data_IF_807376181305
#
_entry.id   IF_807376181305
#
_cell.length_a   1.000
_cell.length_b   1.000
_cell.length_c   1.000
_cell.angle_alpha   90.00
_cell.angle_beta   90.00
_cell.angle_gamma   90.00
#
_symmetry.space_group_name_H-M   'P 1'
#
loop_
_entity.id
_entity.type
_entity.pdbx_description
1 polymer ?
#
# COMPACT_ATOMS: atom_id res chain seq x y z
N UNK A 1 18.50 -11.54 16.72
CA UNK A 1 17.27 -12.58 16.24
C UNK A 1 17.42 -12.99 14.95
N UNK A 2 17.38 -13.98 14.73
CA UNK A 2 17.57 -14.14 13.37
C UNK A 2 15.99 -14.46 12.85
N UNK A 3 16.19 -13.32 11.86
CA UNK A 3 14.52 -13.17 10.94
C UNK A 3 14.97 -14.65 9.95
N UNK A 4 13.74 -15.70 10.15
CA UNK A 4 13.15 -16.05 8.93
C UNK A 4 12.28 -16.00 8.21
N UNK A 5 13.52 -15.22 7.16
CA UNK A 5 12.95 -14.86 5.46
C UNK A 5 12.46 -16.33 4.69
N UNK A 6 10.99 -16.33 4.42
CA UNK A 6 10.88 -17.23 3.34
C UNK A 6 10.34 -16.67 2.00
N UNK A 7 10.94 -17.18 1.39
CA UNK A 7 11.10 -16.45 0.00
C UNK A 7 10.04 -17.19 -1.12
N UNK A 8 9.35 -16.40 -1.42
CA UNK A 8 7.87 -16.63 -2.40
C UNK A 8 8.28 -17.67 -3.35
N UNK A 9 8.96 -18.05 -4.12
CA UNK A 9 9.71 -19.47 -4.31
C UNK A 9 9.07 -20.34 -4.10
N UNK A 10 8.58 -20.97 -3.00
CA UNK A 10 8.73 -22.36 -2.47
C UNK A 10 7.14 -22.79 -3.19
N UNK A 11 6.02 -21.52 -3.48
CA UNK A 11 4.99 -21.94 -4.25
C UNK A 11 4.77 -21.99 -5.19
N UNK A 12 5.15 -21.22 -5.97
CA UNK A 12 5.61 -21.06 -7.49
C UNK A 12 6.30 -22.37 -8.12
N UNK A 13 6.73 -23.04 -7.28
CA UNK A 13 7.01 -24.94 -7.92
C UNK A 13 6.08 -25.71 -7.60
N UNK A 14 5.05 -25.78 -8.38
CA UNK A 14 3.80 -26.86 -8.84
C UNK A 14 4.42 -27.09 -10.13
N UNK A 15 4.63 -28.13 -10.23
CA UNK A 15 4.73 -29.28 -11.63
C UNK A 15 4.72 -28.85 -12.44
N UNK A 16 6.55 -28.75 -12.92
CA UNK A 16 7.12 -29.45 -14.56
C UNK A 16 6.94 -30.68 -14.16
N UNK A 17 5.69 -32.01 -14.38
CA UNK A 17 5.97 -33.36 -14.63
C UNK A 17 4.59 -33.44 -15.90
N UNK A 18 4.86 -33.69 -16.70
CA UNK A 18 3.75 -33.87 -17.70
C UNK A 18 3.90 -33.34 -19.33
N UNK A 19 4.57 -33.92 -19.90
CA UNK A 19 5.07 -33.69 -21.39
C UNK A 19 3.46 -34.38 -21.77
N UNK A 20 2.64 -33.47 -22.60
CA UNK A 20 1.70 -33.99 -23.90
C UNK A 20 1.68 -32.85 -24.46
N UNK A 21 2.18 -32.81 -25.66
CA UNK A 21 2.03 -31.52 -26.96
C UNK A 21 0.38 -31.52 -26.97
N UNK A 22 -0.13 -30.26 -26.92
CA UNK A 22 -0.92 -29.46 -27.85
C UNK A 22 -0.68 -28.28 -28.25
N UNK A 23 -0.56 -27.74 -29.39
CA UNK A 23 -0.38 -26.80 -29.98
C UNK A 23 -1.49 -25.99 -29.90
N UNK A 24 -1.97 -24.84 -29.32
CA UNK A 24 -2.75 -24.16 -29.52
C UNK A 24 -2.82 -22.87 -28.47
N UNK A 25 -2.54 -21.55 -29.34
CA UNK A 25 -2.29 -20.20 -28.69
C UNK A 25 -1.56 -20.59 -26.86
N UNK A 26 -0.07 -19.91 -27.02
CA UNK A 26 0.64 -19.56 -26.20
C UNK A 26 0.38 -18.11 -25.54
N UNK A 27 -0.78 -17.69 -25.31
CA UNK A 27 -0.45 -16.31 -24.44
C UNK A 27 0.73 -16.27 -23.33
N UNK A 28 1.43 -15.65 -23.71
CA UNK A 28 2.49 -15.33 -22.93
C UNK A 28 2.23 -14.76 -21.77
N UNK A 29 1.75 -15.33 -20.40
CA UNK A 29 1.77 -15.13 -18.99
C UNK A 29 2.80 -13.96 -19.08
N UNK A 30 2.10 -12.71 -19.10
CA UNK A 30 3.39 -11.37 -18.64
C UNK A 30 4.38 -12.13 -17.46
N UNK A 31 5.62 -12.31 -17.73
CA UNK A 31 6.04 -12.02 -16.09
C UNK A 31 6.35 -10.68 -15.95
N UNK A 32 5.66 -10.78 -14.56
CA UNK A 32 5.32 -9.26 -13.77
C UNK A 32 6.64 -9.29 -13.37
N UNK A 33 8.09 -8.15 -13.67
CA UNK A 33 9.32 -8.06 -12.90
C UNK A 33 9.36 -6.86 -12.18
N UNK A 34 8.39 -6.97 -11.60
CA UNK A 34 8.21 -5.82 -10.53
C UNK A 34 7.89 -6.91 -8.81
N UNK A 35 9.12 -5.68 -8.37
CA UNK A 35 9.85 -6.62 -6.78
C UNK A 35 8.69 -6.19 -6.26
N UNK A 36 8.48 -7.69 -5.45
CA UNK A 36 7.11 -7.49 -4.73
C UNK A 36 7.64 -8.03 -3.37
N UNK A 37 6.71 -7.47 -1.88
CA UNK A 37 6.68 -7.74 -0.87
C UNK A 37 5.42 -8.04 -0.57
N UNK A 38 5.29 -9.09 -0.29
CA UNK A 38 3.40 -9.88 0.16
C UNK A 38 3.38 -10.17 1.63
N UNK A 39 2.14 -9.90 1.98
CA UNK A 39 1.77 -10.29 3.22
C UNK A 39 0.61 -11.63 3.56
N UNK A 40 0.19 -12.06 1.49
CA UNK A 40 -0.73 -12.78 1.38
C UNK A 40 -0.81 -14.08 2.38
N UNK A 41 -2.19 -14.53 2.59
CA UNK A 41 -1.94 -15.66 3.89
C UNK A 41 -1.22 -15.60 5.61
N UNK A 42 -1.05 -14.30 5.32
CA UNK A 42 -0.63 -13.78 7.03
C UNK A 42 -1.81 -14.15 8.14
N UNK A 43 -2.83 -13.63 7.65
CA UNK A 43 -3.57 -13.34 8.03
C UNK A 43 -4.82 -14.50 7.91
N UNK A 44 -5.42 -14.49 9.35
CA UNK A 44 -7.10 -14.84 9.12
C UNK A 44 -7.82 -13.64 8.44
N UNK A 45 -9.28 -14.10 8.09
CA UNK A 45 -9.92 -13.05 7.75
C UNK A 45 -10.58 -11.76 9.71
N UNK A 46 -10.80 -12.45 10.51
CA UNK A 46 -10.34 -11.78 11.78
C UNK A 46 -9.48 -11.02 12.16
N UNK A 47 -8.13 -10.48 11.39
CA UNK A 47 -7.48 -10.44 11.68
C UNK A 47 -6.29 -10.49 12.60
N UNK A 48 -6.67 -12.05 12.74
CA UNK A 48 -5.39 -13.12 13.92
C UNK A 48 -4.49 -13.54 12.38
N UNK A 49 -3.40 -13.64 13.31
CA UNK A 49 -2.31 -14.45 12.51
C UNK A 49 -2.08 -15.94 12.65
N UNK A 50 -2.12 -15.97 11.00
CA UNK A 50 -1.86 -17.30 10.81
C UNK A 50 -0.74 -18.03 11.40
N UNK A 51 -0.46 -19.36 11.77
CA UNK A 51 0.67 -19.83 12.60
C UNK A 51 1.76 -20.24 11.73
N UNK A 52 2.65 -19.59 12.45
CA UNK A 52 4.11 -19.20 11.47
C UNK A 52 4.33 -17.96 11.61
N UNK A 53 3.30 -17.26 11.56
CA UNK A 53 3.34 -16.06 11.13
C UNK A 53 3.42 -14.74 12.33
N UNK A 54 4.19 -13.95 12.29
CA UNK A 54 4.79 -12.62 13.37
C UNK A 54 3.86 -11.31 12.60
N UNK A 55 3.46 -10.30 13.70
CA UNK A 55 3.12 -8.79 13.24
C UNK A 55 4.33 -8.14 12.49
N UNK A 56 5.37 -9.04 11.94
CA UNK A 56 6.55 -8.06 11.38
C UNK A 56 7.09 -8.66 10.17
N UNK A 57 6.61 -9.73 10.28
CA UNK A 57 6.93 -11.27 8.84
C UNK A 57 6.41 -10.66 7.81
N UNK A 58 6.61 -10.94 6.78
CA UNK A 58 6.85 -10.87 5.23
C UNK A 58 7.93 -11.60 4.25
N UNK A 59 6.88 -11.65 3.33
CA UNK A 59 7.49 -12.57 2.02
C UNK A 59 7.56 -11.47 1.13
N UNK A 60 8.71 -12.12 0.09
CA UNK A 60 9.45 -11.19 -0.95
C UNK A 60 9.83 -12.20 -2.55
N UNK A 61 9.50 -12.13 -3.59
CA UNK A 61 10.05 -12.19 -5.00
C UNK A 61 11.38 -13.01 -5.15
N UNK A 62 11.94 -11.93 -4.00
CA UNK A 62 13.70 -12.09 -4.58
C UNK A 62 14.46 -10.74 -5.16
N UNK A 63 13.39 -9.84 -5.77
CA UNK A 63 13.93 -8.93 -6.01
C UNK A 63 14.00 -7.36 -5.70
N UNK A 64 13.58 -7.49 -4.10
CA UNK A 64 13.39 -6.35 -3.60
C UNK A 64 14.96 -5.63 -3.16
N UNK A 65 15.19 -4.50 -3.48
CA UNK A 65 16.08 -3.94 -3.07
C UNK A 65 16.32 -3.64 -1.96
N UNK A 66 17.96 -3.54 -1.83
CA UNK A 66 17.84 -3.87 -0.42
C UNK A 66 17.70 -4.38 0.80
N UNK A 67 17.15 -5.53 0.62
CA UNK A 67 16.07 -6.99 0.96
C UNK A 67 16.69 -7.74 0.80
N UNK A 68 16.67 -8.29 -0.75
CA UNK A 68 16.93 -9.29 -1.30
C UNK A 68 18.15 -9.03 -2.14
N UNK A 69 18.27 -8.31 -2.30
CA UNK A 69 19.26 -7.54 -3.36
C UNK A 69 20.28 -6.59 -2.90
N UNK A 70 21.44 -5.92 -3.26
CA UNK A 70 21.52 -4.42 -2.85
C UNK A 70 21.13 -2.94 -3.24
N UNK A 71 21.58 -2.06 -2.63
CA UNK A 71 20.83 -0.86 -2.44
C UNK A 71 20.65 -0.40 -4.06
N UNK A 72 19.45 0.40 -4.02
CA UNK A 72 19.85 0.83 -6.11
C UNK A 72 19.06 2.21 -5.44
N UNK A 73 19.41 3.03 -4.60
CA UNK A 73 18.44 4.32 -4.20
C UNK A 73 17.39 4.39 -3.60
N UNK A 74 16.61 5.58 -3.80
CA UNK A 74 15.66 5.92 -3.38
C UNK A 74 14.34 4.46 -3.57
N UNK A 75 13.12 3.89 -2.68
CA UNK A 75 12.24 3.00 -2.63
C UNK A 75 10.88 3.54 -2.32
N UNK A 76 10.06 3.47 -3.38
CA UNK A 76 8.97 3.89 -3.74
C UNK A 76 8.03 2.20 -3.17
N UNK A 77 7.44 2.51 -2.15
CA UNK A 77 6.44 1.17 -2.31
C UNK A 77 5.12 1.21 -2.44
N UNK A 78 4.31 0.88 -3.12
CA UNK A 78 3.23 0.92 -3.72
C UNK A 78 1.85 -0.15 -3.36
N UNK A 79 1.12 0.36 -2.35
CA UNK A 79 0.42 -0.64 -1.67
C UNK A 79 -1.10 -0.28 -1.83
N UNK A 80 -2.07 -1.18 -2.71
CA UNK A 80 -3.07 -1.29 -3.58
C UNK A 80 -4.19 -1.76 -2.80
N UNK A 81 -5.40 -0.51 -3.10
CA UNK A 81 -6.96 -0.94 -2.29
C UNK A 81 -7.20 -1.88 -2.30
N UNK A 82 -8.70 -2.46 -1.60
CA UNK A 82 -9.69 -3.28 -1.16
C UNK A 82 -9.98 -3.73 -2.96
N UNK A 83 -9.96 -5.38 -3.00
CA UNK A 83 -10.66 -5.62 -4.45
C UNK A 83 -11.51 -6.83 -3.95
N UNK A 84 -12.59 -7.27 -4.49
CA UNK A 84 -13.47 -8.33 -3.76
C UNK A 84 -13.46 -8.62 -5.58
N UNK A 85 -12.75 -10.04 -5.35
CA UNK A 85 -12.41 -11.05 -6.87
C UNK A 85 -12.93 -12.53 -5.69
N UNK A 86 -13.91 -12.84 -6.87
CA UNK A 86 -14.36 -14.23 -6.79
C UNK A 86 -13.02 -15.34 -6.09
N UNK A 87 -12.00 -15.12 -6.31
CA UNK A 87 -11.00 -16.05 -6.11
C UNK A 87 -10.16 -15.73 -5.67
N UNK A 88 -9.06 -16.15 -4.76
CA UNK A 88 -7.61 -15.66 -4.04
C UNK A 88 -7.06 -15.43 -5.55
N UNK A 89 -6.52 -16.29 -6.40
CA UNK A 89 -5.29 -15.92 -7.23
C UNK A 89 -6.03 -15.27 -8.61
N UNK A 90 -7.18 -14.61 -8.64
CA UNK A 90 -7.66 -13.47 -9.36
C UNK A 90 -7.59 -12.20 -8.37
N UNK A 91 -7.46 -12.05 -6.83
CA UNK A 91 -7.09 -11.24 -6.04
C UNK A 91 -5.43 -10.71 -6.53
N UNK A 92 -4.86 -11.99 -6.05
CA UNK A 92 -3.55 -11.86 -6.47
C UNK A 92 -2.81 -11.42 -7.95
N UNK A 93 -3.69 -12.00 -8.66
CA UNK A 93 -3.42 -11.10 -10.14
C UNK A 93 -3.91 -9.73 -10.40
N UNK A 94 -5.06 -9.18 -10.10
CA UNK A 94 -5.37 -7.70 -10.03
C UNK A 94 -4.59 -6.76 -8.91
N UNK A 95 -4.19 -7.50 -7.97
CA UNK A 95 -2.87 -6.99 -7.12
C UNK A 95 -1.98 -6.26 -8.10
N UNK A 96 -1.26 -7.25 -8.44
CA UNK A 96 0.04 -7.41 -9.38
C UNK A 96 -0.09 -6.46 -10.46
N UNK A 97 -1.58 -6.59 -11.46
CA UNK A 97 -1.78 -5.79 -12.53
C UNK A 97 -1.56 -4.20 -11.65
N UNK A 98 -2.45 -3.99 -10.82
CA UNK A 98 -2.04 -2.62 -10.73
C UNK A 98 -0.84 -2.03 -9.88
N UNK A 99 0.26 -2.64 -9.23
CA UNK A 99 1.48 -2.46 -8.85
C UNK A 99 2.00 -2.34 -9.91
N UNK A 100 1.66 -3.56 -11.21
CA UNK A 100 2.67 -2.82 -12.80
C UNK A 100 1.82 -1.81 -13.30
N UNK A 101 0.80 -1.51 -13.04
CA UNK A 101 0.17 0.01 -13.30
C UNK A 101 1.08 1.39 -12.75
N UNK A 102 1.23 1.11 -11.69
CA UNK A 102 1.74 2.32 -10.26
C UNK A 102 3.16 2.32 -10.84
N UNK A 103 3.78 1.39 -11.13
CA UNK A 103 4.89 1.82 -11.60
C UNK A 103 5.15 1.88 -12.97
N UNK A 104 4.62 2.16 -14.19
CA UNK A 104 4.82 2.30 -15.68
C UNK A 104 4.30 3.90 -15.44
N UNK A 105 3.38 3.97 -14.59
CA UNK A 105 2.37 5.45 -14.37
C UNK A 105 4.17 6.44 -13.65
N UNK A 106 4.27 5.95 -12.75
CA UNK A 106 5.08 6.86 -11.76
C UNK A 106 6.87 6.71 -12.83
N UNK A 107 7.10 5.70 -12.67
CA UNK A 107 8.20 6.06 -14.19
C UNK A 107 8.07 6.31 -15.27
N UNK A 108 6.90 6.57 -15.80
CA UNK A 108 6.61 7.58 -17.44
C UNK A 108 6.71 8.82 -16.53
N UNK A 109 5.99 9.21 -15.61
CA UNK A 109 6.31 10.69 -14.96
C UNK A 109 7.86 11.00 -14.50
N UNK A 110 8.82 10.13 -14.50
CA UNK A 110 10.04 10.49 -14.38
C UNK A 110 10.77 9.98 -12.90
N UNK A 111 9.94 9.62 -12.27
CA UNK A 111 10.27 8.43 -10.62
C UNK A 111 11.86 8.08 -11.30
N UNK A 112 12.55 8.44 -10.51
CA UNK A 112 14.04 7.59 -10.94
C UNK A 112 14.40 6.92 -10.07
N UNK A 113 14.06 6.19 -8.86
CA UNK A 113 13.53 5.18 -7.65
C UNK A 113 13.11 4.16 -8.35
N UNK A 114 13.14 3.27 -7.60
CA UNK A 114 12.96 2.02 -7.53
C UNK A 114 11.19 1.90 -7.06
N UNK A 115 10.02 1.43 -7.73
CA UNK A 115 8.80 1.16 -7.10
C UNK A 115 8.61 -0.34 -6.89
N UNK A 116 8.29 -0.83 -6.16
CA UNK A 116 8.07 -2.23 -5.10
C UNK A 116 6.63 -2.41 -5.29
N UNK A 117 6.37 -3.10 -5.96
CA UNK A 117 4.67 -3.90 -4.78
C UNK A 117 4.50 -4.50 -3.43
N UNK A 118 3.29 -4.12 -2.54
CA UNK A 118 3.03 -4.52 -1.41
C UNK A 118 1.88 -5.17 -1.91
N UNK A 119 1.69 -6.36 -1.68
CA UNK A 119 0.35 -7.20 -1.68
C UNK A 119 0.15 -7.89 -0.30
N UNK A 120 -1.20 -7.87 -0.13
CA UNK A 120 -1.84 -8.25 1.04
C UNK A 120 -2.97 -9.04 0.74
N UNK A 121 -3.86 -9.45 1.88
CA UNK A 121 -5.53 -10.43 1.57
C UNK A 121 -6.94 -9.00 1.77
N UNK A 122 -6.50 -8.49 0.37
CA UNK A 122 -7.53 -7.55 0.20
C UNK A 122 -9.21 -7.85 0.19
N UNK A 123 -9.07 -9.42 -0.33
CA UNK A 123 -10.46 -10.13 -0.87
C UNK A 123 -10.81 -11.12 0.82
N UNK A 124 -10.73 -10.67 1.49
CA UNK A 124 -11.13 -11.20 2.82
C UNK A 124 -12.41 -10.51 3.13
N UNK A 125 -13.01 -11.89 3.60
CA UNK A 125 -14.38 -11.87 4.53
C UNK A 125 -15.47 -11.97 3.67
N UNK A 126 -17.00 -11.80 4.43
CA UNK A 126 -18.03 -12.02 3.40
C UNK A 126 -19.21 -11.26 4.28
N UNK A 127 -20.22 -11.32 3.78
CA UNK A 127 -21.31 -11.18 4.51
C UNK A 127 -22.50 -9.74 3.72
N UNK A 128 -22.95 -8.85 4.30
CA UNK A 128 -23.66 -7.99 4.06
C UNK A 128 -22.97 -6.51 3.54
N UNK A 129 -22.02 -6.20 4.10
CA UNK A 129 -20.72 -5.42 3.58
C UNK A 129 -19.65 -5.77 2.99
N UNK A 130 -19.94 -7.01 1.52
CA UNK A 130 -18.99 -7.74 1.04
C UNK A 130 -17.82 -7.86 1.87
N UNK A 131 -17.38 -7.91 3.08
CA UNK A 131 -16.29 -7.95 3.71
C UNK A 131 -15.35 -6.80 3.69
N UNK A 132 -15.97 -6.00 3.55
CA UNK A 132 -15.32 -4.51 4.17
C UNK A 132 -14.90 -4.03 5.55
N UNK A 133 -15.23 -4.91 6.92
CA UNK A 133 -14.94 -4.92 8.18
C UNK A 133 -13.51 -5.59 8.25
N UNK A 134 -13.75 -6.74 7.69
CA UNK A 134 -12.45 -7.61 7.92
C UNK A 134 -11.35 -7.01 7.03
N UNK A 135 -11.60 -6.79 5.67
CA UNK A 135 -10.75 -6.38 4.69
C UNK A 135 -10.21 -4.57 5.78
N UNK A 136 -10.62 -3.89 6.23
CA UNK A 136 -10.00 -3.04 6.91
C UNK A 136 -9.49 -3.40 8.28
N UNK A 137 -9.75 -4.33 8.74
CA UNK A 137 -9.23 -5.38 10.03
C UNK A 137 -7.31 -5.71 9.42
N UNK A 138 -7.63 -6.33 8.90
CA UNK A 138 -6.49 -6.85 7.91
C UNK A 138 -5.77 -6.02 7.55
N UNK A 139 -5.76 -4.84 6.96
CA UNK A 139 -5.22 -3.60 6.15
C UNK A 139 -4.42 -2.96 7.74
N UNK A 140 -5.55 -2.79 8.90
CA UNK A 140 -4.57 -2.25 9.81
C UNK A 140 -3.79 -2.86 10.45
N UNK A 141 -3.48 -4.17 10.65
CA UNK A 141 -2.43 -5.27 10.73
C UNK A 141 -1.49 -5.73 9.76
N UNK A 142 -1.70 -5.02 8.76
CA UNK A 142 -0.19 -4.94 7.77
C UNK A 142 0.33 -3.76 7.89
N UNK A 143 -0.34 -2.62 8.46
CA UNK A 143 0.88 -1.86 8.87
C UNK A 143 2.14 -2.12 9.95
N UNK A 144 1.94 -3.10 10.72
CA UNK A 144 3.41 -3.05 11.72
C UNK A 144 4.01 -4.38 10.31
N UNK A 145 3.71 -4.80 9.76
CA UNK A 145 4.42 -5.35 8.48
C UNK A 145 5.23 -4.41 7.06
N UNK A 146 4.46 -3.45 7.03
CA UNK A 146 4.81 -2.45 6.16
C UNK A 146 5.91 -1.81 6.48
N UNK A 147 6.02 -1.26 8.31
CA UNK A 147 6.86 -0.90 9.11
C UNK A 147 8.37 -1.56 9.40
N UNK A 148 8.06 -2.57 8.88
CA UNK A 148 9.08 -3.66 9.13
C UNK A 148 9.80 -3.19 7.54
N UNK A 149 9.21 -3.41 6.85
CA UNK A 149 10.49 -3.58 5.58
C UNK A 149 11.02 -2.07 5.46
N UNK A 150 10.29 -1.10 6.11
CA UNK A 150 10.95 0.25 5.80
C UNK A 150 12.26 0.36 7.09
N UNK A 151 12.21 -0.01 7.96
CA UNK A 151 13.04 -0.65 8.68
C UNK A 151 14.14 -1.76 8.45
N UNK A 152 13.92 -2.81 7.26
CA UNK A 152 14.89 -3.43 7.37
C UNK A 152 15.60 -3.61 5.71
N UNK A 153 14.45 -2.18 4.94
CA UNK A 153 15.72 -1.36 4.10
C UNK A 153 16.21 -0.30 4.34
N UNK A 154 15.89 0.42 5.25
CA UNK A 154 16.68 1.66 5.86
C UNK A 154 18.04 1.16 6.58
N UNK A 155 17.80 0.17 7.37
CA UNK A 155 19.42 -0.71 8.06
C UNK A 155 20.15 -0.90 7.13
N UNK A 156 19.71 -1.57 5.71
CA UNK A 156 20.66 -1.81 4.16
C UNK A 156 21.14 -0.73 3.59
N UNK A 157 19.95 0.34 3.79
CA UNK A 157 20.45 1.77 2.51
C UNK A 157 20.38 2.96 3.37
N UNK A 158 20.86 2.99 4.13
CA UNK A 158 20.57 4.47 5.34
C UNK A 158 20.56 5.66 4.78
N UNK A 159 21.38 5.80 3.61
CA UNK A 159 20.89 7.26 2.85
C UNK A 159 20.26 6.84 1.68
N UNK A 160 19.29 6.22 1.85
CA UNK A 160 18.06 6.09 0.57
C UNK A 160 16.93 6.66 1.26
N UNK A 161 16.16 7.40 0.24
CA UNK A 161 15.07 7.55 0.80
C UNK A 161 14.19 6.48 0.65
N UNK A 162 12.57 6.01 1.67
CA UNK A 162 11.25 5.52 1.99
C UNK A 162 10.28 6.38 1.17
N UNK A 163 9.78 5.91 0.23
CA UNK A 163 8.45 6.69 0.27
C UNK A 163 7.02 5.27 0.09
N UNK A 164 5.86 6.06 0.49
CA UNK A 164 4.78 5.20 0.51
C UNK A 164 4.23 5.68 -0.56
N UNK A 165 3.04 5.26 -1.51
CA UNK A 165 2.12 5.50 -2.32
C UNK A 165 0.89 4.68 -2.19
N UNK A 166 -0.03 5.20 -1.82
CA UNK A 166 -0.99 4.06 -1.77
C UNK A 166 -2.75 4.28 -2.20
N UNK A 167 -3.34 3.63 -2.80
CA UNK A 167 -4.57 3.41 -3.20
C UNK A 167 -5.51 2.90 -2.33
N UNK A 168 -7.04 3.97 -2.29
CA UNK A 168 -8.16 3.45 -1.73
C UNK A 168 -7.97 2.74 -0.26
N UNK A 169 -8.37 1.93 0.28
CA UNK A 169 -7.94 1.09 1.39
C UNK A 169 -6.71 0.89 1.71
N UNK A 170 -5.51 0.91 0.73
CA UNK A 170 -4.06 0.67 1.07
C UNK A 170 -3.71 1.98 2.18
N UNK A 171 -4.58 2.77 1.97
CA UNK A 171 -4.02 4.08 2.88
C UNK A 171 -3.88 3.68 4.11
N UNK A 172 -5.46 2.99 4.65
CA UNK A 172 -5.37 1.87 6.02
C UNK A 172 -4.28 1.07 6.40
N UNK A 173 -3.21 0.59 5.70
CA UNK A 173 -2.16 -0.24 5.98
C UNK A 173 -1.24 0.75 5.75
N UNK A 174 -0.63 1.87 5.30
CA UNK A 174 -0.33 3.30 4.78
C UNK A 174 0.17 3.77 6.30
N UNK A 175 -1.29 4.05 6.77
CA UNK A 175 -1.37 5.30 7.96
C UNK A 175 -1.20 4.26 9.19
N UNK A 176 -1.41 3.15 9.27
CA UNK A 176 -0.80 2.16 10.40
C UNK A 176 0.39 1.86 10.66
N UNK A 177 1.31 1.90 9.45
CA UNK A 177 2.51 1.91 9.21
C UNK A 177 3.23 2.93 10.28
N UNK A 178 3.14 4.05 9.79
CA UNK A 178 3.65 5.00 10.12
C UNK A 178 3.23 5.34 11.72
N UNK A 179 2.26 4.87 11.99
CA UNK A 179 1.74 4.46 13.61
C UNK A 179 2.35 4.02 15.10
N UNK A 180 3.09 2.53 13.58
CA UNK A 180 3.91 1.40 14.39
C UNK A 180 5.06 2.31 14.35
N UNK A 181 5.81 3.04 13.17
CA UNK A 181 7.05 3.56 13.60
C UNK A 181 6.93 4.77 14.45
N UNK A 182 6.06 5.01 14.57
CA UNK A 182 5.32 6.28 15.42
C UNK A 182 6.21 6.13 17.02
N UNK A 183 7.59 5.76 17.59
CA UNK A 183 8.28 5.17 18.51
C UNK A 183 9.82 5.86 18.41
N UNK A 184 9.74 6.14 19.74
CA UNK A 184 11.33 7.08 20.08
C UNK A 184 12.93 6.02 19.48
N UNK A 185 12.16 5.01 19.53
CA UNK A 185 13.36 3.91 19.02
C UNK A 185 13.41 3.97 17.39
N UNK A 186 12.42 3.93 16.80
CA UNK A 186 12.89 4.19 15.43
C UNK A 186 12.89 5.49 14.83
N UNK A 187 12.16 6.64 15.18
CA UNK A 187 12.76 7.80 14.84
C UNK A 187 14.17 8.55 15.43
N UNK A 188 14.72 7.71 16.34
CA UNK A 188 16.28 8.65 17.32
C UNK A 188 17.15 7.21 16.30
N UNK A 189 16.49 6.70 15.36
CA UNK A 189 17.80 5.62 14.53
C UNK A 189 17.30 5.80 13.04
N UNK A 190 16.49 7.06 12.61
CA UNK A 190 16.62 7.14 11.26
C UNK A 190 15.50 6.30 10.51
N UNK A 191 14.59 5.93 10.66
CA UNK A 191 13.90 4.96 10.57
C UNK A 191 12.51 5.81 9.81
N UNK A 192 12.67 6.76 9.55
CA UNK A 192 11.69 7.50 8.59
C UNK A 192 11.12 7.41 7.15
N UNK A 193 10.24 7.62 7.03
CA UNK A 193 9.62 7.67 5.53
C UNK A 193 9.64 9.18 5.18
N UNK A 194 10.56 9.44 3.84
CA UNK A 194 10.50 10.85 3.38
C UNK A 194 9.34 11.48 2.37
N UNK A 195 8.33 10.51 2.02
CA UNK A 195 7.01 11.24 1.65
C UNK A 195 6.40 10.38 1.25
N UNK A 196 4.78 10.23 2.01
CA UNK A 196 3.62 9.51 1.45
C UNK A 196 2.16 10.35 0.72
N UNK A 197 1.92 9.47 0.14
CA UNK A 197 1.23 9.66 -1.15
C UNK A 197 -0.28 9.05 -1.15
N UNK A 198 -1.29 9.45 -1.01
CA UNK A 198 -2.60 8.79 -0.44
C UNK A 198 -3.61 9.30 -1.68
N UNK A 199 -3.70 8.64 -2.50
CA UNK A 199 -4.43 8.03 -4.05
C UNK A 199 -5.84 7.93 -3.30
N UNK A 200 -7.22 8.29 -3.33
CA UNK A 200 -8.45 8.51 -3.26
C UNK A 200 -8.26 7.58 -2.11
N UNK A 201 -7.74 8.17 -0.49
CA UNK A 201 -7.77 7.29 0.60
C UNK A 201 -8.88 6.73 0.91
N UNK A 202 -9.51 5.69 1.12
CA UNK A 202 -10.58 4.78 1.85
C UNK A 202 -10.28 4.76 3.63
N UNK A 203 -10.01 6.25 4.29
CA UNK A 203 -9.55 6.75 5.36
C UNK A 203 -10.41 7.92 6.08
N UNK A 204 -11.16 7.56 7.13
CA UNK A 204 -11.84 8.76 8.05
C UNK A 204 -11.31 10.12 7.51
N UNK A 205 -11.16 11.21 7.09
CA UNK A 205 -10.90 12.43 7.08
C UNK A 205 -10.86 13.25 8.42
N UNK A 206 -11.00 12.67 8.87
CA UNK A 206 -10.34 13.26 10.73
C UNK A 206 -8.86 12.75 10.81
N UNK A 207 -8.18 11.91 10.07
CA UNK A 207 -7.23 11.04 10.21
C UNK A 207 -5.97 11.77 10.52
N UNK A 208 -5.86 12.69 9.54
CA UNK A 208 -4.12 13.46 9.47
C UNK A 208 -4.19 14.65 10.70
N UNK A 209 -5.91 15.07 10.97
CA UNK A 209 -5.93 15.82 12.08
C UNK A 209 -5.82 15.79 13.72
N UNK A 210 -5.55 16.76 14.74
CA UNK A 210 -5.49 16.75 15.92
C UNK A 210 -6.49 15.63 16.84
N UNK A 211 -7.81 15.64 16.08
CA UNK A 211 -8.82 14.64 16.09
C UNK A 211 -8.60 13.36 16.10
N UNK A 212 -7.56 13.19 15.26
CA UNK A 212 -7.18 11.54 15.52
C UNK A 212 -5.24 11.61 15.76
N UNK A 213 -5.07 12.16 17.24
CA UNK A 213 -3.74 12.19 17.81
C UNK A 213 -2.86 11.11 17.35
N UNK A 214 -3.01 9.96 17.14
CA UNK A 214 -2.08 9.08 16.75
C UNK A 214 -1.83 9.08 15.82
N UNK A 215 -2.49 8.91 14.70
CA UNK A 215 -2.00 8.99 13.08
C UNK A 215 -1.58 10.98 12.94
N UNK A 216 -2.44 11.90 13.71
CA UNK A 216 -1.34 13.27 13.45
C UNK A 216 0.11 13.41 14.18
N UNK A 217 0.43 12.46 15.32
CA UNK A 217 1.73 12.51 15.80
C UNK A 217 2.44 11.48 14.98
N UNK A 218 1.73 10.74 14.30
CA UNK A 218 2.56 9.68 13.54
C UNK A 218 3.46 10.45 12.10
N UNK A 219 2.25 11.38 11.29
CA UNK A 219 2.53 11.63 10.11
C UNK A 219 3.12 12.63 10.59
N UNK A 220 3.34 13.81 12.04
CA UNK A 220 4.36 14.69 12.19
C UNK A 220 5.88 14.08 12.42
N UNK A 221 6.06 12.99 13.10
CA UNK A 221 6.90 12.71 13.47
C UNK A 221 7.57 11.53 12.66
N UNK A 222 7.20 10.70 12.06
CA UNK A 222 8.00 9.57 11.11
C UNK A 222 7.76 10.14 9.56
N UNK A 223 7.07 11.17 9.02
CA UNK A 223 7.19 11.57 7.47
C UNK A 223 7.81 12.85 7.65
N UNK A 224 8.48 12.88 6.43
CA UNK A 224 9.12 14.41 6.08
C UNK A 224 7.81 15.41 5.26
N UNK A 225 6.95 14.33 4.59
CA UNK A 225 5.96 15.57 3.48
C UNK A 225 4.82 14.22 3.36
N UNK A 226 3.71 14.48 3.82
CA UNK A 226 2.80 13.80 3.42
C UNK A 226 1.48 14.42 2.70
N UNK A 227 1.28 13.57 1.25
CA UNK A 227 0.19 14.31 0.63
C UNK A 227 -0.94 13.25 0.19
N UNK A 228 -2.31 14.05 0.70
CA UNK A 228 -3.62 13.29 0.21
C UNK A 228 -4.01 14.17 -1.05
N UNK A 229 -4.51 13.27 -2.05
CA UNK A 229 -5.32 13.60 -3.56
C UNK A 229 -6.59 13.23 -3.09
N UNK A 230 -7.25 13.62 -3.56
CA UNK A 230 -9.25 13.64 -3.39
C UNK A 230 -9.55 14.39 -4.37
N UNK A 231 -10.78 13.56 -4.34
CA UNK A 231 -12.00 13.71 -5.48
C UNK A 231 -13.30 13.88 -4.92
N UNK A 232 -13.76 14.97 -4.73
CA UNK A 232 -15.11 15.73 -4.68
C UNK A 232 -16.26 14.79 -5.22
N UNK A 233 -15.96 14.08 -6.26
CA UNK A 233 -16.72 13.40 -7.14
C UNK A 233 -16.64 11.82 -7.23
N UNK A 234 -15.73 11.09 -6.21
CA UNK A 234 -15.28 9.68 -5.91
C UNK A 234 -16.31 8.83 -5.67
N UNK A 235 -16.92 8.20 -7.00
CA UNK A 235 -18.21 7.67 -6.62
C UNK A 235 -18.04 6.15 -5.60
N UNK A 236 -17.02 5.60 -5.65
CA UNK A 236 -16.59 4.69 -5.20
C UNK A 236 -16.68 4.96 -3.25
N UNK A 237 -16.12 5.65 -2.94
CA UNK A 237 -16.03 6.97 -1.16
C UNK A 237 -17.21 7.16 -1.46
N UNK A 238 -18.12 8.28 -2.04
CA UNK A 238 -19.16 8.68 -1.66
C UNK A 238 -20.11 7.17 -1.33
N UNK A 239 -19.96 6.34 -2.10
CA UNK A 239 -21.45 4.97 -1.77
C UNK A 239 -20.78 4.05 -0.95
N UNK A 240 -19.54 3.64 -0.96
CA UNK A 240 -18.96 2.14 -0.46
C UNK A 240 -18.76 2.88 1.45
N UNK A 241 -17.54 3.55 1.06
CA UNK A 241 -16.99 4.24 2.28
C UNK A 241 -18.19 4.85 3.25
N UNK A 242 -18.83 5.79 2.70
CA UNK A 242 -20.15 6.51 3.63
C UNK A 242 -21.09 6.02 3.89
N UNK A 243 -21.14 4.40 3.09
CA UNK A 243 -22.46 3.59 3.23
C UNK A 243 -21.77 2.81 4.53
N UNK A 244 -20.68 2.54 4.68
CA UNK A 244 -20.51 1.56 6.18
C UNK A 244 -19.72 2.04 7.16
N UNK A 245 -18.76 2.91 6.59
CA UNK A 245 -18.69 3.74 8.01
C UNK A 245 -18.96 4.70 8.41
N UNK A 246 -20.26 5.80 7.95
CA UNK A 246 -21.28 6.59 8.09
C UNK A 246 -20.67 7.70 8.27
N UNK A 247 -19.44 7.88 7.63
CA UNK A 247 -18.71 9.05 7.57
C UNK A 247 -18.06 9.41 6.43
N UNK A 248 -17.30 10.55 5.97
CA UNK A 248 -16.78 10.93 4.42
C UNK A 248 -15.30 10.35 4.59
N UNK A 249 -15.23 10.25 3.49
CA UNK A 249 -13.69 9.85 3.13
C UNK A 249 -12.36 10.77 3.50
N UNK A 250 -11.35 10.64 3.74
CA UNK A 250 -9.93 11.21 3.35
C UNK A 250 -10.14 12.00 1.87
N UNK A 251 -10.04 10.95 0.83
CA UNK A 251 -9.65 10.73 -0.55
C UNK A 251 -10.92 11.15 -1.20
N UNK A 252 -12.10 11.34 -0.62
CA UNK A 252 -13.48 12.34 -1.06
C UNK A 252 -13.47 13.36 -0.82
N UNK A 253 -13.39 13.95 0.41
CA UNK A 253 -13.47 15.40 1.39
C UNK A 253 -12.50 16.18 1.08
N UNK A 254 -11.03 15.66 1.48
CA UNK A 254 -9.71 15.89 1.74
C UNK A 254 -9.95 15.92 3.82
N UNK A 255 -9.34 16.42 4.45
CA UNK A 255 -9.84 16.51 6.09
C UNK A 255 -10.58 17.38 6.21
N UNK A 256 -11.22 16.87 7.52
CA UNK A 256 -12.33 17.55 7.69
C UNK A 256 -12.20 19.07 7.77
N UNK A 257 -13.26 19.89 7.43
CA UNK A 257 -13.02 21.05 7.59
C UNK A 257 -13.28 21.80 9.17
N UNK A 258 -12.33 22.80 9.38
CA UNK A 258 -12.25 23.07 10.54
C UNK A 258 -11.54 22.78 11.53
N UNK A 259 -10.92 21.70 11.43
CA UNK A 259 -10.01 21.10 12.26
C UNK A 259 -8.34 21.61 11.72
N UNK A 260 -7.40 21.18 12.36
CA UNK A 260 -6.07 21.34 12.04
C UNK A 260 -5.39 19.98 11.64
N UNK A 261 -4.65 19.97 10.77
CA UNK A 261 -4.40 18.81 10.19
C UNK A 261 -3.13 18.97 10.21
N UNK A 262 -1.59 17.91 10.60
CA UNK A 262 -0.51 17.65 11.16
C UNK A 262 0.52 19.10 9.66
N UNK A 263 1.48 19.91 10.33
CA UNK A 263 2.07 20.90 10.33
C UNK A 263 3.00 20.24 8.79
N UNK A 264 2.95 19.20 8.38
CA UNK A 264 3.76 18.43 6.83
C UNK A 264 2.70 17.61 6.10
N UNK A 265 1.36 17.87 6.51
CA UNK A 265 0.69 17.35 5.42
C UNK A 265 0.30 18.44 4.34
N UNK A 266 0.01 18.09 3.08
CA UNK A 266 -0.44 18.89 2.22
C UNK A 266 -1.95 18.23 1.52
N UNK A 267 -3.13 18.89 1.04
CA UNK A 267 -3.65 18.29 -0.21
C UNK A 267 -3.71 18.70 -1.48
N UNK A 268 -4.00 18.14 -2.07
CA UNK A 268 -4.70 18.53 -3.72
C UNK A 268 -5.79 17.72 -3.94
N UNK A 269 -6.59 18.87 -4.83
CA UNK A 269 -7.82 18.33 -4.98
C UNK A 269 -8.06 18.35 -6.39
N UNK A 270 -8.19 16.66 -6.67
CA UNK A 270 -7.57 16.43 -8.06
C UNK A 270 -9.35 16.24 -8.40
N UNK A 271 -10.40 16.59 -8.33
CA UNK A 271 -12.20 16.17 -8.83
C UNK A 271 -11.85 16.72 -10.61
N UNK A 272 -11.38 17.86 -10.79
CA UNK A 272 -10.84 18.22 -12.21
C UNK A 272 -10.39 17.24 -12.42
N UNK A 273 -9.50 16.61 -12.26
CA UNK A 273 -8.39 15.24 -13.30
C UNK A 273 -8.77 13.82 -13.15
N UNK A 274 -9.99 13.53 -11.67
CA UNK A 274 -10.09 12.55 -11.18
C UNK A 274 -11.34 12.28 -11.61
N UNK A 275 -11.99 13.34 -11.35
CA UNK A 275 -13.80 13.01 -11.31
C UNK A 275 -14.08 11.97 -10.42
N UNK A 276 -14.97 11.16 -10.80
CA UNK A 276 -15.83 9.96 -10.46
C UNK A 276 -14.95 8.52 -10.89
N UNK A 277 -14.15 8.78 -11.31
CA UNK A 277 -12.71 7.72 -11.95
C UNK A 277 -11.82 7.09 -10.81
N UNK A 278 -12.17 6.33 -9.27
CA UNK A 278 -12.26 5.67 -8.48
C UNK A 278 -10.44 5.03 -8.53
N UNK A 279 -10.64 4.55 -9.64
CA UNK A 279 -9.15 4.13 -10.06
C UNK A 279 -7.97 4.69 -10.66
N UNK A 280 -8.46 6.55 -11.31
CA UNK A 280 -7.97 7.29 -12.15
C UNK A 280 -6.42 8.25 -11.52
N UNK A 281 -6.93 7.88 -10.30
CA UNK A 281 -5.48 8.99 -9.64
C UNK A 281 -3.87 8.88 -10.32
N UNK A 282 -3.77 7.28 -10.52
CA UNK A 282 -1.95 7.49 -10.97
C UNK A 282 -2.23 7.98 -12.72
N UNK A 283 -3.25 7.39 -13.15
CA UNK A 283 -3.51 8.08 -14.53
C UNK A 283 -3.01 9.30 -15.04
N UNK A 284 -4.04 10.18 -14.28
CA UNK A 284 -4.16 11.68 -14.48
C UNK A 284 -3.50 12.59 -13.38
N UNK A 285 -2.67 11.63 -12.69
CA UNK A 285 -1.37 12.54 -11.43
C UNK A 285 -0.17 12.17 -11.33
N UNK A 286 0.18 11.33 -12.08
CA UNK A 286 1.49 10.92 -12.30
C UNK A 286 2.65 11.79 -11.87
N UNK A 287 2.33 12.58 -13.27
CA UNK A 287 3.47 14.05 -12.79
C UNK A 287 3.46 14.50 -11.52
N UNK A 288 2.43 15.03 -11.10
CA UNK A 288 1.83 15.92 -9.59
C UNK A 288 2.71 15.04 -8.63
N UNK A 289 1.83 13.68 -8.62
CA UNK A 289 2.47 12.44 -7.62
C UNK A 289 4.50 12.50 -7.46
N UNK A 290 4.83 12.38 -8.77
CA UNK A 290 6.46 12.54 -8.91
C UNK A 290 6.82 13.81 -8.76
N UNK A 291 6.36 14.80 -9.03
CA UNK A 291 6.68 16.68 -8.62
C UNK A 291 6.80 16.86 -6.48
N UNK A 292 5.83 15.99 -6.15
CA UNK A 292 5.70 15.35 -4.46
C UNK A 292 6.91 14.65 -4.26
N UNK A 293 7.29 14.11 -5.26
CA UNK A 293 8.36 12.95 -4.10
C UNK A 293 9.74 13.57 -3.92
#
# INVERSE_FOLDING_TARGET
MSFNRRTFLKRSAVTTTGLAALAGASGTAAAYDVPLISTRDHYNDDGSLVSGETQRSYDTNGLVPGIDTGCTGDLTVFIHGWDKNSSESGAEQAAREKIQHARDELTGAGYGGTVVGYTWDNDVGSGVDFGWGEAKTVAQKNGAKLAQVAVDYKSQCPESNVRFVSHSLGAQVLLSSLRSLNGSWFTDNGYDVYSTHLLGAAQDNEAPTQENPDTYDAITNVVTNAYNYHSNEDDVLQWIYNSFEFDQALGETGYEEGKTPAPNYDEFDATSQVGNDHSGYLTNLSDEIVSDM
#
